data_IF_732016095048
#
_entry.id   IF_732016095048
#
_cell.length_a   1.000
_cell.length_b   1.000
_cell.length_c   1.000
_cell.angle_alpha   90.00
_cell.angle_beta   90.00
_cell.angle_gamma   90.00
#
_symmetry.space_group_name_H-M   'P 1'
#
loop_
_entity.id
_entity.type
_entity.pdbx_description
1 polymer ?
#
# COMPACT_ATOMS: atom_id res chain seq x y z
N UNK A 1 12.20 -48.71 -32.13
CA UNK A 1 11.74 -48.42 -30.76
C UNK A 1 12.35 -47.81 -30.20
N UNK A 2 11.93 -46.28 -30.97
CA UNK A 2 12.23 -45.32 -29.96
C UNK A 2 11.20 -44.47 -29.81
N UNK A 3 10.67 -43.39 -28.75
CA UNK A 3 9.97 -42.85 -28.43
C UNK A 3 9.49 -42.31 -27.46
N UNK A 4 8.97 -43.63 -26.46
CA UNK A 4 8.16 -43.91 -25.19
C UNK A 4 8.89 -43.76 -24.36
N UNK A 5 9.70 -43.30 -23.96
CA UNK A 5 10.62 -43.07 -22.93
C UNK A 5 10.91 -41.70 -23.66
N UNK A 6 10.77 -41.13 -24.59
CA UNK A 6 11.16 -39.42 -24.71
C UNK A 6 9.60 -38.46 -24.25
N UNK A 7 8.86 -38.94 -24.26
CA UNK A 7 7.53 -38.37 -23.62
C UNK A 7 7.13 -38.46 -22.39
N UNK A 8 8.02 -39.66 -21.66
CA UNK A 8 7.68 -39.67 -20.58
C UNK A 8 9.10 -39.42 -19.50
N UNK A 9 9.71 -38.47 -19.79
CA UNK A 9 10.82 -37.75 -19.32
C UNK A 9 10.18 -35.98 -19.76
N UNK A 10 9.99 -35.71 -21.22
CA UNK A 10 9.37 -34.37 -21.34
C UNK A 10 8.09 -34.36 -20.48
N UNK A 11 6.85 -35.30 -19.54
CA UNK A 11 6.21 -35.12 -17.95
C UNK A 11 6.75 -35.03 -17.29
N UNK A 12 8.07 -35.72 -16.92
CA UNK A 12 8.47 -35.40 -15.76
C UNK A 12 9.23 -34.03 -15.57
N UNK A 13 9.64 -33.86 -16.87
CA UNK A 13 10.12 -32.21 -16.83
C UNK A 13 9.26 -31.45 -16.77
N UNK A 14 8.11 -31.21 -17.14
CA UNK A 14 7.18 -30.12 -17.24
C UNK A 14 6.50 -30.19 -15.53
N UNK A 15 6.43 -31.82 -14.99
CA UNK A 15 5.98 -31.53 -13.51
C UNK A 15 7.12 -31.34 -12.41
N UNK A 16 8.28 -31.24 -12.89
CA UNK A 16 9.76 -30.72 -12.01
C UNK A 16 9.71 -29.28 -12.01
N UNK A 17 9.21 -28.93 -13.05
CA UNK A 17 9.49 -26.93 -13.81
C UNK A 17 8.66 -26.28 -13.12
N UNK A 18 7.19 -26.78 -13.28
CA UNK A 18 5.65 -26.01 -12.86
C UNK A 18 6.00 -25.21 -11.38
N UNK A 19 6.47 -25.75 -10.66
CA UNK A 19 6.31 -24.64 -9.24
C UNK A 19 7.34 -24.11 -9.96
N UNK A 20 8.52 -23.97 -10.83
CA UNK A 20 9.47 -22.48 -11.09
C UNK A 20 8.64 -21.76 -11.62
N UNK A 21 8.05 -21.88 -12.58
CA UNK A 21 6.99 -20.95 -13.56
C UNK A 21 5.69 -20.11 -12.47
N UNK A 22 5.48 -20.90 -11.32
CA UNK A 22 4.35 -20.26 -10.82
C UNK A 22 5.40 -19.21 -9.89
N UNK A 23 6.72 -18.89 -9.00
CA UNK A 23 7.34 -18.68 -8.62
C UNK A 23 7.64 -17.26 -9.52
N UNK A 24 7.93 -17.61 -10.70
CA UNK A 24 8.34 -16.33 -11.81
C UNK A 24 7.34 -15.48 -12.13
N UNK A 25 6.02 -16.40 -12.61
CA UNK A 25 4.66 -15.77 -13.03
C UNK A 25 4.34 -14.97 -11.64
N UNK A 26 4.16 -15.19 -10.26
CA UNK A 26 3.90 -14.50 -8.99
C UNK A 26 5.17 -13.23 -8.81
N UNK A 27 6.43 -13.34 -9.03
CA UNK A 27 7.18 -12.53 -8.86
C UNK A 27 7.15 -10.95 -10.20
N UNK A 28 6.63 -11.85 -11.32
CA UNK A 28 6.58 -10.89 -12.29
C UNK A 28 5.48 -9.99 -12.08
N UNK A 29 4.27 -10.71 -11.91
CA UNK A 29 2.71 -10.19 -11.57
C UNK A 29 2.59 -9.25 -10.23
N UNK A 30 3.54 -9.19 -9.35
CA UNK A 30 4.08 -8.90 -8.10
C UNK A 30 4.36 -7.38 -8.87
N UNK A 31 5.82 -7.66 -9.42
CA UNK A 31 6.32 -6.13 -9.90
C UNK A 31 5.94 -5.34 -10.53
N UNK A 32 4.80 -6.31 -11.33
CA UNK A 32 3.99 -5.15 -12.78
C UNK A 32 3.01 -3.89 -11.98
N UNK A 33 2.22 -5.04 -10.50
CA UNK A 33 1.13 -4.51 -10.03
C UNK A 33 1.43 -3.45 -9.05
N UNK A 34 2.87 -3.79 -8.50
CA UNK A 34 3.69 -2.53 -7.76
C UNK A 34 3.74 -1.56 -8.17
N UNK A 35 4.41 -1.89 -9.71
CA UNK A 35 4.87 -0.59 -10.37
C UNK A 35 3.68 0.56 -10.93
N UNK A 36 2.58 -0.12 -11.41
CA UNK A 36 1.43 0.09 -12.01
C UNK A 36 0.80 1.44 -10.51
N UNK A 37 0.82 0.60 -9.33
CA UNK A 37 0.34 1.89 -8.26
C UNK A 37 0.92 2.57 -8.16
N UNK A 38 2.73 2.39 -8.18
CA UNK A 38 3.29 3.40 -7.50
C UNK A 38 2.86 4.93 -8.85
N UNK A 39 3.04 4.24 -10.19
CA UNK A 39 2.69 5.29 -10.87
C UNK A 39 1.29 6.17 -10.66
N UNK A 40 0.00 5.15 -10.38
CA UNK A 40 -0.98 5.53 -9.78
C UNK A 40 -1.30 7.01 -9.08
N UNK A 41 -0.20 6.61 -7.71
CA UNK A 41 -0.01 7.75 -6.81
C UNK A 41 0.73 8.86 -7.39
N UNK A 42 1.37 8.83 -8.06
CA UNK A 42 2.23 10.26 -8.59
C UNK A 42 1.26 10.69 -9.57
N UNK A 43 0.37 10.16 -10.36
CA UNK A 43 -0.23 10.96 -11.20
C UNK A 43 -1.15 11.88 -10.57
N UNK A 44 -2.18 10.89 -9.58
CA UNK A 44 -3.04 11.64 -8.43
C UNK A 44 -2.36 12.43 -7.75
N UNK A 45 -1.23 12.63 -7.20
CA UNK A 45 -0.59 13.40 -6.37
C UNK A 45 -0.30 14.84 -7.27
N UNK A 46 -0.08 14.73 -8.54
CA UNK A 46 0.39 15.68 -9.04
C UNK A 46 -0.77 16.21 -9.65
N UNK A 47 -2.12 15.45 -10.04
CA UNK A 47 -3.73 16.18 -10.30
C UNK A 47 -4.18 17.21 -8.98
N UNK A 48 -3.76 16.29 -7.73
CA UNK A 48 -4.44 17.30 -6.48
C UNK A 48 -3.29 17.87 -5.83
N UNK A 49 -2.50 18.48 -6.71
CA UNK A 49 -1.51 19.36 -6.22
C UNK A 49 -1.47 20.69 -5.53
N UNK A 50 -2.84 21.23 -6.51
CA UNK A 50 -3.58 22.69 -5.78
C UNK A 50 -4.50 22.23 -4.55
N UNK A 51 -4.62 21.11 -4.30
CA UNK A 51 -5.16 21.38 -2.61
C UNK A 51 -4.03 21.32 -1.91
N UNK A 52 -4.27 22.76 -1.06
CA UNK A 52 -3.23 22.61 0.51
C UNK A 52 -2.97 21.56 1.71
N UNK A 53 -2.48 21.49 2.10
CA UNK A 53 -2.23 20.40 3.40
C UNK A 53 -1.35 20.89 4.62
N UNK A 54 -2.25 21.32 5.37
CA UNK A 54 -1.94 22.09 6.64
C UNK A 54 -1.97 21.56 7.83
N UNK A 55 -1.24 21.47 8.76
CA UNK A 55 -1.42 21.25 10.09
C UNK A 55 -1.81 22.37 10.99
N UNK A 56 -2.10 23.58 10.98
CA UNK A 56 -2.19 24.82 11.25
C UNK A 56 -3.61 24.52 11.70
N UNK A 57 -3.61 24.68 13.15
CA UNK A 57 -5.02 24.43 14.17
C UNK A 57 -5.71 26.11 13.71
N UNK A 58 -5.36 27.05 14.00
CA UNK A 58 -6.15 28.43 14.25
C UNK A 58 -5.91 28.94 12.00
N UNK A 59 -7.25 28.67 11.71
CA UNK A 59 -7.16 29.13 10.35
C UNK A 59 -6.96 30.51 10.02
N UNK A 60 -6.36 30.49 8.88
CA UNK A 60 -5.43 32.46 8.61
C UNK A 60 -7.18 32.89 8.21
N UNK A 61 -7.30 34.24 8.19
CA UNK A 61 -8.48 35.00 7.93
C UNK A 61 -9.15 34.79 6.84
N UNK A 62 -8.32 34.46 5.42
CA UNK A 62 -8.67 34.14 4.57
C UNK A 62 -9.16 32.30 3.82
N UNK A 63 -9.30 31.71 4.91
CA UNK A 63 -9.70 30.39 4.95
C UNK A 63 -11.25 30.79 5.46
N UNK A 64 -12.16 30.08 4.16
CA UNK A 64 -13.60 29.92 4.16
C UNK A 64 -14.19 28.42 4.48
N UNK A 65 -15.23 28.03 5.21
CA UNK A 65 -15.79 26.86 4.61
C UNK A 65 -15.51 26.07 6.48
N UNK A 66 -15.46 25.03 6.49
CA UNK A 66 -15.58 24.38 7.77
C UNK A 66 -15.78 22.82 7.80
N UNK A 67 -16.08 21.71 6.40
CA UNK A 67 -16.33 20.60 6.32
C UNK A 67 -14.93 19.48 6.98
N UNK A 68 -15.32 18.44 7.78
CA UNK A 68 -15.33 17.16 8.26
C UNK A 68 -14.56 16.71 7.23
N UNK A 69 -13.10 16.24 6.99
CA UNK A 69 -12.81 15.69 5.30
C UNK A 69 -11.87 14.45 6.68
N UNK A 70 -11.88 13.07 6.26
CA UNK A 70 -11.22 12.12 6.72
C UNK A 70 -11.16 11.19 5.33
N UNK A 71 -10.05 10.07 5.71
CA UNK A 71 -9.86 8.63 5.02
C UNK A 71 -8.86 7.78 5.60
N UNK A 72 -9.28 6.37 5.56
CA UNK A 72 -8.34 5.55 6.00
C UNK A 72 -8.10 4.39 4.80
N UNK A 73 -6.83 3.95 5.06
CA UNK A 73 -6.07 3.22 4.53
C UNK A 73 -5.30 2.19 5.80
N UNK A 74 -6.09 0.67 5.08
CA UNK A 74 -5.48 -0.28 6.04
C UNK A 74 -4.82 -1.55 4.84
N UNK A 75 -3.45 -1.24 5.48
CA UNK A 75 -2.53 -2.25 4.34
C UNK A 75 -1.32 -3.48 5.78
N UNK A 76 -1.54 -4.42 4.60
CA UNK A 76 -1.50 -5.63 5.77
C UNK A 76 -0.21 -6.29 5.14
N UNK A 77 0.68 -6.21 5.73
CA UNK A 77 1.56 -7.07 5.65
C UNK A 77 1.96 -8.66 5.44
N UNK A 78 0.73 -9.49 5.74
CA UNK A 78 0.91 -11.14 5.83
C UNK A 78 0.83 -11.93 4.95
N UNK A 79 0.06 -11.06 3.36
CA UNK A 79 -0.08 -11.40 2.36
C UNK A 79 1.33 -11.79 1.45
N UNK A 80 2.09 -10.41 1.67
CA UNK A 80 3.49 -9.98 1.54
C UNK A 80 4.61 -11.07 1.97
N UNK A 81 4.46 -11.00 3.66
CA UNK A 81 5.52 -11.48 4.25
C UNK A 81 5.83 -13.14 4.64
N UNK A 82 3.56 -13.81 4.16
CA UNK A 82 4.01 -15.29 3.93
C UNK A 82 4.87 -15.43 2.51
N UNK A 83 4.36 -14.78 1.56
CA UNK A 83 4.98 -15.10 0.11
C UNK A 83 6.68 -15.13 -0.06
N UNK A 84 7.01 -13.84 1.09
CA UNK A 84 8.33 -13.59 1.02
C UNK A 84 8.83 -14.72 2.58
N UNK A 85 8.54 -14.87 2.80
CA UNK A 85 8.86 -16.09 3.84
C UNK A 85 9.01 -17.27 3.48
N UNK A 86 8.42 -17.70 2.53
CA UNK A 86 8.38 -19.06 1.69
C UNK A 86 9.38 -18.88 0.74
N UNK A 87 9.72 -17.97 0.38
CA UNK A 87 10.57 -17.62 -1.23
C UNK A 87 12.01 -17.20 -0.46
N UNK A 88 11.98 -16.47 1.13
CA UNK A 88 13.69 -16.46 1.42
C UNK A 88 14.13 -17.18 2.17
N UNK A 89 13.41 -18.60 2.92
CA UNK A 89 13.44 -19.67 3.64
C UNK A 89 14.76 -20.51 2.40
N UNK A 90 14.26 -19.66 1.38
CA UNK A 90 14.77 -20.69 0.01
C UNK A 90 16.30 -20.05 -0.24
N UNK A 91 16.25 -18.72 -0.57
CA UNK A 91 17.67 -17.67 -0.56
C UNK A 91 18.51 -16.99 0.38
N UNK A 92 17.86 -16.45 1.73
CA UNK A 92 18.43 -15.68 2.25
C UNK A 92 18.17 -14.29 2.19
N UNK A 93 18.90 -13.45 3.41
CA UNK A 93 18.64 -12.02 2.72
C UNK A 93 17.84 -11.27 4.38
N UNK A 94 17.73 -9.62 4.09
CA UNK A 94 17.33 -8.84 4.61
C UNK A 94 16.05 -8.00 4.40
N UNK A 95 15.02 -7.87 5.12
CA UNK A 95 13.83 -7.20 4.76
C UNK A 95 13.55 -5.74 4.79
N UNK A 96 13.59 -5.14 3.73
CA UNK A 96 13.28 -3.74 4.03
C UNK A 96 11.95 -3.19 3.76
N UNK A 97 11.41 -4.26 3.32
CA UNK A 97 9.85 -3.51 2.24
C UNK A 97 8.43 -3.22 3.55
N UNK A 98 9.07 -3.19 4.42
CA UNK A 98 7.98 -2.46 5.43
C UNK A 98 8.00 -0.98 5.64
N UNK A 99 9.10 -0.55 4.92
CA UNK A 99 9.04 1.20 4.98
C UNK A 99 8.46 1.95 3.66
N UNK A 100 8.64 0.72 2.39
CA UNK A 100 7.86 0.95 1.44
C UNK A 100 6.49 1.00 1.64
N UNK A 101 5.79 0.00 2.08
CA UNK A 101 4.32 0.06 2.44
C UNK A 101 3.60 1.01 3.15
N UNK A 102 4.67 1.30 3.97
CA UNK A 102 3.77 2.46 5.29
C UNK A 102 3.81 3.74 5.01
N UNK A 103 5.20 4.00 3.72
CA UNK A 103 5.00 5.20 2.95
C UNK A 103 4.13 5.45 2.04
N UNK A 104 3.74 4.29 1.06
CA UNK A 104 2.56 3.99 0.47
C UNK A 104 0.95 4.43 1.08
N UNK A 105 0.88 3.87 1.86
CA UNK A 105 -0.38 3.69 3.10
C UNK A 105 -0.30 5.34 3.19
N UNK A 106 0.52 6.02 3.99
CA UNK A 106 0.25 7.25 4.32
C UNK A 106 -0.09 8.22 2.72
N UNK A 107 0.68 7.82 1.88
CA UNK A 107 0.42 9.04 0.13
C UNK A 107 -1.00 8.68 0.27
N UNK A 108 -1.47 7.21 0.31
CA UNK A 108 -2.92 6.80 -0.29
C UNK A 108 -3.67 7.56 0.49
N UNK A 109 -3.87 7.57 1.99
CA UNK A 109 -4.61 8.21 2.94
C UNK A 109 -4.74 9.95 2.41
N UNK A 110 -3.61 10.45 2.21
CA UNK A 110 -3.47 11.60 1.89
C UNK A 110 -4.50 12.40 0.46
N UNK A 111 -4.00 11.27 -0.25
CA UNK A 111 -4.70 11.17 -1.75
C UNK A 111 -5.99 11.58 -1.20
N UNK A 112 -6.44 10.19 -1.00
CA UNK A 112 -7.84 9.96 -0.60
C UNK A 112 -8.56 11.22 0.13
N UNK A 113 -7.88 11.69 1.09
CA UNK A 113 -8.28 12.95 1.77
C UNK A 113 -8.81 13.98 1.20
N UNK A 114 -7.84 13.84 -0.11
CA UNK A 114 -7.47 15.30 -1.00
C UNK A 114 -8.58 14.67 -1.96
N UNK A 115 -8.64 14.20 -2.54
CA UNK A 115 -10.24 13.75 -3.48
C UNK A 115 -11.43 14.06 -2.73
N UNK A 116 -11.69 13.26 -1.40
CA UNK A 116 -12.64 14.00 -0.35
C UNK A 116 -12.82 15.14 -0.49
N UNK A 117 -12.08 16.39 -0.39
CA UNK A 117 -11.81 17.92 -0.40
C UNK A 117 -12.02 18.34 -1.69
N UNK A 118 -11.43 17.52 -2.57
CA UNK A 118 -11.92 18.28 -4.11
C UNK A 118 -12.91 18.28 -4.48
N UNK A 119 -13.98 17.05 -4.13
CA UNK A 119 -15.62 16.50 -4.69
C UNK A 119 -16.17 17.61 -3.57
N UNK A 120 -15.94 18.41 -2.61
CA UNK A 120 -16.46 19.63 -2.03
C UNK A 120 -16.10 20.75 -2.39
N UNK A 121 -15.01 21.26 -3.50
CA UNK A 121 -14.62 22.43 -3.91
C UNK A 121 -14.15 22.68 -3.40
N UNK A 122 -13.28 22.14 -2.39
CA UNK A 122 -12.09 22.73 -1.32
C UNK A 122 -10.94 22.91 -2.07
N UNK A 123 -9.70 23.85 -1.74
CA UNK A 123 -8.96 23.85 -2.25
C UNK A 123 -7.81 23.66 -1.12
N UNK A 124 -8.12 23.72 0.09
CA UNK A 124 -7.55 23.77 1.46
C UNK A 124 -8.05 22.80 2.47
N UNK A 125 -7.09 21.98 3.41
CA UNK A 125 -7.17 21.51 4.50
C UNK A 125 -6.63 21.47 5.67
N UNK A 126 -7.10 21.95 6.50
CA UNK A 126 -6.51 22.86 7.61
C UNK A 126 -6.82 21.88 8.82
N UNK A 127 -6.01 22.25 9.87
CA UNK A 127 -5.78 21.08 11.06
C UNK A 127 -5.46 19.77 10.87
N UNK A 128 -5.16 19.35 9.74
CA UNK A 128 -4.48 17.94 9.15
C UNK A 128 -3.76 17.36 10.04
N UNK A 129 -4.11 16.06 10.39
CA UNK A 129 -3.32 14.84 11.59
C UNK A 129 -3.60 14.19 10.68
N UNK A 130 -2.40 12.65 11.01
CA UNK A 130 -2.56 11.81 10.34
C UNK A 130 -2.02 10.76 11.25
N UNK A 131 -2.97 10.16 11.90
CA UNK A 131 -3.11 8.83 13.13
C UNK A 131 -2.30 7.13 12.10
N UNK A 132 -1.80 6.55 13.12
CA UNK A 132 -1.68 5.75 12.88
C UNK A 132 -1.73 3.89 13.93
N UNK A 133 -2.16 3.21 13.42
CA UNK A 133 -2.55 2.30 14.07
C UNK A 133 -1.91 0.99 13.83
N UNK A 134 -1.04 0.20 14.83
CA UNK A 134 -0.80 -1.34 14.50
C UNK A 134 -2.02 -1.95 14.92
N UNK A 135 -2.46 -2.68 14.00
CA UNK A 135 -3.87 -3.86 13.88
C UNK A 135 -2.80 -5.17 14.12
N UNK A 136 -2.41 -5.56 15.35
CA UNK A 136 -1.75 -6.67 15.86
C UNK A 136 -2.84 -8.18 16.25
N UNK A 137 -2.71 -8.91 15.88
CA UNK A 137 -3.59 -10.47 15.78
C UNK A 137 -4.05 -10.67 17.25
N UNK A 138 -5.32 -10.07 17.94
CA UNK A 138 -6.26 -10.47 18.65
C UNK A 138 -6.22 -11.92 19.06
N UNK A 139 -5.48 -12.30 18.73
CA UNK A 139 -6.07 -14.13 18.66
C UNK A 139 -4.78 -14.68 19.07
N UNK A 140 -3.40 -13.90 18.94
CA UNK A 140 -1.97 -14.64 19.32
C UNK A 140 -1.24 -13.76 20.12
N UNK A 141 -1.07 -13.46 21.51
CA UNK A 141 -0.35 -12.67 22.17
C UNK A 141 1.04 -12.65 22.17
N UNK A 142 1.69 -14.18 22.22
CA UNK A 142 2.86 -14.58 23.39
C UNK A 142 3.58 -14.59 22.18
N UNK A 143 4.09 -14.58 20.59
CA UNK A 143 5.01 -14.73 20.05
C UNK A 143 5.53 -13.36 19.43
N UNK A 144 6.15 -12.32 20.20
CA UNK A 144 6.60 -11.03 19.28
C UNK A 144 6.16 -10.46 17.96
N UNK A 145 4.87 -10.57 18.30
CA UNK A 145 4.61 -10.33 16.98
C UNK A 145 4.87 -9.46 16.00
N UNK A 146 5.58 -9.31 14.76
CA UNK A 146 5.69 -8.71 13.90
C UNK A 146 4.30 -7.80 13.18
N UNK A 147 4.21 -6.33 13.83
CA UNK A 147 3.25 -5.83 13.33
C UNK A 147 2.96 -6.22 11.88
N UNK A 148 1.53 -6.41 11.66
CA UNK A 148 1.16 -7.38 10.90
C UNK A 148 0.60 -6.65 9.69
N UNK A 149 -0.38 -5.63 10.30
CA UNK A 149 -1.43 -4.33 9.37
C UNK A 149 -0.93 -3.59 10.17
N UNK A 150 -1.14 -1.95 9.27
CA UNK A 150 -1.27 -0.75 9.92
C UNK A 150 -2.76 -0.53 9.59
N UNK A 151 -3.29 0.54 10.04
CA UNK A 151 -4.46 1.53 9.91
C UNK A 151 -3.69 2.59 9.49
N UNK A 152 -4.09 3.63 8.65
CA UNK A 152 -3.67 5.38 8.71
C UNK A 152 -4.95 5.66 8.35
N UNK A 153 -5.07 6.85 9.48
CA UNK A 153 -6.29 7.34 9.57
C UNK A 153 -5.62 9.24 8.89
N UNK A 154 -6.12 9.64 7.68
CA UNK A 154 -6.25 10.87 7.73
C UNK A 154 -7.05 11.36 7.69
N UNK A 155 -6.91 13.06 8.60
CA UNK A 155 -8.53 14.48 8.42
C UNK A 155 -8.12 15.87 8.78
N UNK A 156 -9.07 16.04 8.53
CA UNK A 156 -8.88 17.65 8.69
C UNK A 156 -10.17 18.19 8.13
N UNK A 157 -10.00 19.80 8.11
CA UNK A 157 -11.18 20.88 7.98
C UNK A 157 -10.78 20.87 6.34
N UNK A 158 -12.07 20.82 5.63
CA UNK A 158 -11.81 21.56 4.09
C UNK A 158 -12.42 22.55 3.59
N UNK A 159 -11.60 23.64 3.39
CA UNK A 159 -12.75 24.88 3.14
C UNK A 159 -11.60 25.54 1.67
N UNK A 160 -12.14 26.56 1.53
CA UNK A 160 -11.24 27.61 0.22
C UNK A 160 -10.75 28.81 1.23
N UNK A 161 -8.97 28.62 1.01
CA UNK A 161 -8.05 29.51 0.95
C UNK A 161 -7.75 30.60 -0.01
N UNK A 162 -8.11 32.01 -0.10
CA UNK A 162 -8.65 32.48 -0.86
C UNK A 162 -7.42 33.61 -1.26
#
# INVERSE_FOLDING_TARGET
MSNDNDGFSVILLLVYLWPIWLLLITYFTGRHIERKHYADIEAREAALRHIMVIAVKKPPQDFSGGELVYAGVVVSSDYFRRMLAAFRNFFGGNIRSYETLLDRARREAVLRLKEQAAAKGANAVLNFKLETASLDNIYQPQQGSVVGTVEVLAYGTAGVLS
#
